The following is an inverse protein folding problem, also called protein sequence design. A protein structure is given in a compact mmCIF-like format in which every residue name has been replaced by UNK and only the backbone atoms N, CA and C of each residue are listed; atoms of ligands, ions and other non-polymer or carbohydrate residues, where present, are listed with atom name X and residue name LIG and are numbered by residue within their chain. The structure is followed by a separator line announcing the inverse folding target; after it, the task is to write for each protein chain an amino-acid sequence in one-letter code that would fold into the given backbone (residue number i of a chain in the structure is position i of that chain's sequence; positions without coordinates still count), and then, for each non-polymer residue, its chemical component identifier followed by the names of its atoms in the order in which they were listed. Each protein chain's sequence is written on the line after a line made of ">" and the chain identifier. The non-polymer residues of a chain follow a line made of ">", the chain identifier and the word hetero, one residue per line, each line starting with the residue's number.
data_IF_160520660120
#
_entry.id   IF_160520660120
#
_cell.length_a   1.000
_cell.length_b   1.000
_cell.length_c   1.000
_cell.angle_alpha   90.00
_cell.angle_beta   90.00
_cell.angle_gamma   90.00
#
_symmetry.space_group_name_H-M   'P 1'
#
loop_
_entity.id
_entity.type
_entity.pdbx_description
1 polymer ?
#
# COMPACT_ATOMS: atom_id res chain seq x y z
N UNK A 1 39.94 -9.37 -36.82
CA UNK A 1 40.49 -8.54 -36.48
C UNK A 1 40.46 -7.76 -35.18
N UNK A 2 41.03 -7.70 -34.53
CA UNK A 2 40.99 -6.81 -33.19
C UNK A 2 40.44 -5.80 -33.18
N UNK A 3 38.96 -5.36 -32.58
CA UNK A 3 38.34 -4.17 -32.47
C UNK A 3 38.60 -3.41 -31.16
N UNK A 4 39.57 -2.35 -30.98
CA UNK A 4 39.56 -1.40 -29.95
C UNK A 4 38.94 -0.28 -30.17
N UNK A 5 37.97 -0.05 -28.56
CA UNK A 5 37.15 0.69 -28.45
C UNK A 5 38.20 1.76 -27.37
N UNK A 6 37.78 3.35 -28.39
CA UNK A 6 38.50 4.13 -27.15
C UNK A 6 37.27 5.83 -27.02
N UNK A 7 38.06 6.69 -26.78
CA UNK A 7 37.16 7.99 -26.69
C UNK A 7 37.87 8.83 -26.87
N UNK A 8 37.20 10.28 -27.33
CA UNK A 8 37.92 11.31 -27.66
C UNK A 8 38.92 11.66 -27.02
N UNK A 9 40.41 12.28 -27.06
CA UNK A 9 41.34 12.04 -26.70
C UNK A 9 42.20 11.61 -26.03
N UNK A 10 41.64 9.99 -26.28
CA UNK A 10 42.23 9.06 -25.43
C UNK A 10 43.61 8.00 -26.11
N UNK A 11 44.71 8.08 -25.65
CA UNK A 11 45.54 7.85 -26.52
C UNK A 11 45.76 5.89 -26.07
N UNK A 12 46.26 5.29 -26.99
CA UNK A 12 46.42 3.18 -26.36
C UNK A 12 47.73 3.50 -27.03
N UNK A 13 48.40 2.69 -26.29
CA UNK A 13 49.48 2.01 -26.74
C UNK A 13 49.71 0.51 -27.11
N UNK A 14 50.07 -0.17 -28.22
CA UNK A 14 50.20 -1.31 -28.33
C UNK A 14 51.38 -1.59 -28.55
N UNK A 15 51.71 -2.45 -27.96
CA UNK A 15 52.97 -3.31 -28.11
C UNK A 15 53.19 -3.89 -29.91
N UNK A 16 54.40 -3.69 -30.70
CA UNK A 16 54.43 -4.62 -31.55
C UNK A 16 55.58 -5.29 -31.20
N UNK A 17 54.80 -6.95 -31.67
CA UNK A 17 55.41 -8.40 -31.15
C UNK A 17 55.96 -8.82 -31.96
N UNK A 18 56.45 -8.04 -33.44
CA UNK A 18 57.22 -8.69 -34.42
C UNK A 18 58.50 -8.46 -34.41
N UNK A 19 59.32 -8.77 -35.22
CA UNK A 19 60.51 -8.78 -35.61
C UNK A 19 60.69 -8.23 -36.70
N UNK A 20 60.51 -7.28 -37.23
CA UNK A 20 60.40 -6.36 -38.11
C UNK A 20 61.22 -5.66 -37.98
N UNK A 21 61.55 -4.70 -39.24
CA UNK A 21 61.72 -2.80 -38.96
C UNK A 21 61.31 -1.81 -39.84
N UNK A 22 61.47 -1.03 -39.34
CA UNK A 22 60.91 0.43 -40.47
C UNK A 22 59.22 0.28 -40.50
N UNK A 23 59.28 0.00 -38.96
CA UNK A 23 57.50 0.00 -39.33
C UNK A 23 56.71 1.23 -39.47
N UNK A 24 55.63 1.28 -40.33
CA UNK A 24 54.72 2.45 -40.61
C UNK A 24 53.57 1.98 -40.49
N UNK A 25 52.74 2.78 -39.73
CA UNK A 25 50.75 2.92 -39.34
C UNK A 25 50.35 4.22 -40.18
N UNK A 26 49.16 3.40 -40.90
CA UNK A 26 48.64 4.46 -41.31
C UNK A 26 46.77 4.19 -40.94
N UNK A 27 46.51 5.51 -40.59
CA UNK A 27 44.60 5.17 -40.31
C UNK A 27 44.04 5.32 -41.79
N UNK A 28 42.87 5.23 -41.66
CA UNK A 28 41.86 5.14 -42.82
C UNK A 28 41.42 6.33 -42.78
N UNK A 29 41.42 7.02 -42.08
CA UNK A 29 40.46 8.15 -40.89
C UNK A 29 41.14 8.69 -40.11
N UNK A 30 42.23 9.90 -40.55
CA UNK A 30 43.08 10.66 -39.24
C UNK A 30 41.88 11.44 -38.55
N UNK A 31 40.85 11.64 -38.78
CA UNK A 31 39.98 12.32 -37.99
C UNK A 31 39.48 11.22 -37.08
N UNK A 32 39.19 10.54 -36.90
CA UNK A 32 38.57 9.23 -36.26
C UNK A 32 40.05 8.68 -35.13
N UNK A 33 41.07 8.65 -35.64
CA UNK A 33 42.15 7.82 -35.07
C UNK A 33 43.66 8.34 -36.19
N UNK A 34 44.47 9.44 -35.03
CA UNK A 34 45.60 9.36 -35.49
C UNK A 34 46.49 8.12 -35.36
N UNK A 35 47.30 8.06 -35.84
CA UNK A 35 48.16 6.61 -35.72
C UNK A 35 49.68 7.28 -35.78
N UNK A 36 50.74 6.62 -34.90
CA UNK A 36 52.05 6.76 -35.40
C UNK A 36 53.14 5.81 -34.40
N UNK A 37 54.35 5.52 -34.58
CA UNK A 37 55.05 4.68 -34.33
C UNK A 37 55.99 5.02 -33.59
N UNK A 38 56.08 4.51 -32.22
CA UNK A 38 57.24 5.22 -31.14
C UNK A 38 57.92 4.33 -30.98
N UNK A 39 59.31 3.60 -31.20
CA UNK A 39 60.18 3.21 -30.68
C UNK A 39 59.46 1.41 -31.50
N UNK A 40 58.56 0.85 -29.93
CA UNK A 40 58.72 -0.83 -30.56
C UNK A 40 57.08 -0.47 -29.84
N UNK A 41 56.03 0.48 -30.01
CA UNK A 41 54.77 0.92 -29.81
C UNK A 41 54.00 1.63 -30.86
N UNK A 42 52.80 1.63 -31.40
CA UNK A 42 51.50 2.03 -31.63
C UNK A 42 51.10 2.72 -30.88
N UNK A 43 50.75 4.71 -31.14
CA UNK A 43 50.11 5.46 -30.43
C UNK A 43 48.68 5.57 -31.22
N UNK A 44 47.84 5.18 -30.93
CA UNK A 44 46.94 5.83 -31.23
C UNK A 44 45.60 6.83 -30.30
N UNK A 45 45.80 7.80 -30.68
CA UNK A 45 44.92 9.01 -30.38
C UNK A 45 43.10 9.24 -30.81
N UNK A 46 42.20 8.22 -30.26
CA UNK A 46 41.15 9.01 -30.58
C UNK A 46 40.80 10.17 -31.15
N UNK A 47 40.10 10.75 -31.68
CA UNK A 47 39.64 11.66 -32.18
C UNK A 47 38.10 11.63 -32.29
N UNK A 48 37.41 12.33 -33.93
CA UNK A 48 35.97 12.63 -33.51
C UNK A 48 35.64 10.90 -33.48
N UNK A 49 33.94 10.97 -33.23
CA UNK A 49 33.22 9.71 -32.97
C UNK A 49 33.28 8.94 -34.32
N UNK A 50 33.35 7.76 -34.58
CA UNK A 50 33.60 7.02 -35.68
C UNK A 50 34.32 5.60 -35.65
N UNK A 51 34.35 5.30 -36.62
CA UNK A 51 35.11 3.85 -36.76
C UNK A 51 36.35 3.52 -37.27
N UNK A 52 37.39 3.34 -37.72
CA UNK A 52 38.76 3.61 -38.56
C UNK A 52 39.24 1.92 -39.00
N UNK A 53 39.97 1.58 -39.89
CA UNK A 53 41.09 0.59 -39.97
C UNK A 53 43.00 1.62 -39.68
N UNK A 54 42.77 0.96 -38.86
CA UNK A 54 44.54 1.17 -38.39
C UNK A 54 45.49 0.19 -39.34
N UNK A 55 46.22 0.32 -40.19
CA UNK A 55 47.32 -0.43 -40.88
C UNK A 55 48.42 -0.67 -40.36
N UNK A 56 49.21 -1.42 -40.03
CA UNK A 56 50.50 -2.06 -40.11
C UNK A 56 51.26 -2.47 -40.75
N UNK A 57 52.63 -1.96 -41.01
CA UNK A 57 53.25 -2.55 -42.21
C UNK A 57 54.87 -2.41 -41.32
N UNK A 58 55.96 -3.62 -42.57
CA UNK A 58 57.23 -3.16 -42.15
C UNK A 58 57.60 -3.20 -43.77
N UNK A 59 59.23 -3.26 -43.55
CA UNK A 59 60.04 -3.28 -44.96
C UNK A 59 59.92 -5.09 -45.54
N UNK A 60 59.61 -5.63 -44.47
CA UNK A 60 60.05 -6.84 -45.08
C UNK A 60 57.97 -7.66 -45.67
N UNK A 61 56.95 -6.64 -46.02
CA UNK A 61 55.81 -6.67 -46.03
C UNK A 61 54.87 -7.29 -45.20
N UNK A 62 55.25 -7.49 -44.15
CA UNK A 62 54.21 -8.40 -42.91
C UNK A 62 53.51 -7.18 -42.84
N UNK A 63 52.13 -7.11 -42.39
CA UNK A 63 50.70 -6.24 -42.47
C UNK A 63 50.31 -6.72 -41.53
N UNK A 64 49.46 -5.98 -40.37
CA UNK A 64 48.32 -6.03 -39.27
C UNK A 64 47.12 -5.14 -39.81
N UNK A 65 46.02 -5.36 -39.60
CA UNK A 65 44.82 -4.54 -39.35
C UNK A 65 44.15 -4.85 -38.38
N UNK A 66 44.29 -3.14 -37.76
CA UNK A 66 43.39 -3.41 -36.63
C UNK A 66 41.93 -2.25 -36.68
N UNK A 67 40.81 -2.54 -36.18
CA UNK A 67 39.54 -1.92 -36.08
C UNK A 67 39.72 -0.80 -34.82
N UNK A 68 39.42 0.44 -34.95
CA UNK A 68 39.44 1.42 -34.00
C UNK A 68 37.82 2.22 -33.90
N UNK A 69 37.86 2.03 -33.08
CA UNK A 69 36.10 2.37 -32.94
C UNK A 69 36.54 3.64 -31.85
N UNK A 70 36.11 5.04 -31.64
CA UNK A 70 35.84 6.55 -31.09
C UNK A 70 34.62 6.58 -30.85
N UNK A 71 34.45 6.49 -29.11
CA UNK A 71 32.89 6.72 -28.57
C UNK A 71 32.74 7.67 -28.01
N UNK A 72 31.34 8.45 -27.94
CA UNK A 72 31.53 9.55 -26.74
C UNK A 72 31.49 8.83 -25.76
N UNK A 73 32.31 10.00 -24.55
CA UNK A 73 32.06 9.78 -22.72
C UNK A 73 30.91 9.80 -22.83
N UNK A 74 30.24 8.89 -21.88
CA UNK A 74 28.72 8.59 -21.18
C UNK A 74 29.00 8.87 -19.96
N UNK A 75 28.22 10.00 -19.20
CA UNK A 75 27.60 9.47 -17.87
C UNK A 75 27.32 8.25 -17.22
N UNK A 76 28.15 8.27 -15.92
CA UNK A 76 27.17 6.69 -15.33
C UNK A 76 26.25 7.04 -15.11
N UNK A 77 24.99 6.33 -15.56
CA UNK A 77 23.94 6.09 -14.64
C UNK A 77 23.41 5.09 -14.40
N UNK A 78 22.67 4.76 -13.03
CA UNK A 78 21.82 3.56 -12.60
C UNK A 78 20.60 3.90 -12.84
N UNK A 79 19.67 2.61 -12.64
CA UNK A 79 18.40 2.44 -12.84
C UNK A 79 18.16 3.31 -11.51
N UNK A 80 17.17 4.15 -11.56
CA UNK A 80 16.22 5.14 -10.65
C UNK A 80 15.05 3.98 -9.78
N UNK A 81 15.32 4.50 -8.63
CA UNK A 81 14.56 4.61 -7.33
C UNK A 81 12.97 4.76 -7.57
N UNK A 82 11.92 3.94 -7.39
CA UNK A 82 10.95 4.04 -7.24
C UNK A 82 10.71 5.55 -7.10
N UNK A 83 9.50 6.18 -7.73
CA UNK A 83 8.94 7.42 -7.20
C UNK A 83 8.92 7.75 -5.66
N UNK A 84 9.29 9.22 -5.02
CA UNK A 84 9.46 9.42 -3.82
C UNK A 84 10.40 8.57 -3.18
N UNK A 85 10.99 7.62 -3.47
CA UNK A 85 11.98 7.23 -2.76
C UNK A 85 13.57 7.34 -2.97
N UNK A 86 13.97 8.13 -1.83
CA UNK A 86 15.59 8.46 -1.78
C UNK A 86 16.72 7.62 -1.63
N UNK A 87 16.21 6.88 -0.46
CA UNK A 87 17.24 5.56 0.05
C UNK A 87 16.75 4.46 -0.15
N UNK A 88 17.22 3.45 -0.57
CA UNK A 88 17.19 1.88 -1.26
C UNK A 88 17.24 1.23 0.17
N UNK A 89 15.95 0.59 0.75
CA UNK A 89 15.97 -0.42 1.84
C UNK A 89 16.46 -1.80 1.51
N UNK A 90 17.01 -2.42 1.93
CA UNK A 90 17.41 -3.79 2.19
C UNK A 90 17.07 -4.30 3.33
N UNK A 91 16.64 -5.82 3.77
CA UNK A 91 16.80 -6.54 4.61
C UNK A 91 17.92 -6.83 4.92
N UNK A 92 17.95 -7.36 6.41
CA UNK A 92 19.40 -8.00 7.02
C UNK A 92 19.41 -9.33 6.95
N UNK A 93 18.50 -10.09 6.18
CA UNK A 93 18.83 -11.68 6.19
C UNK A 93 19.64 -12.14 4.92
N UNK A 94 20.01 -11.31 4.12
CA UNK A 94 20.73 -11.66 2.88
C UNK A 94 20.66 -12.56 1.90
N UNK A 95 19.00 -12.70 2.57
CA UNK A 95 18.09 -13.42 1.14
C UNK A 95 17.63 -13.28 0.39
N UNK A 96 17.42 -11.73 0.41
CA UNK A 96 16.59 -10.92 -0.72
C UNK A 96 17.46 -10.11 -1.71
N UNK A 97 18.30 -10.05 -2.34
CA UNK A 97 19.02 -9.45 -3.38
C UNK A 97 18.83 -8.14 -4.23
N UNK A 98 19.03 -7.24 -4.17
CA UNK A 98 18.30 -6.66 -5.06
C UNK A 98 19.53 -6.15 -5.80
N UNK A 99 18.76 -6.48 -7.45
CA UNK A 99 19.42 -5.86 -8.63
C UNK A 99 19.02 -4.29 -8.96
N UNK A 100 20.36 -3.71 -9.37
CA UNK A 100 19.65 -2.04 -10.15
C UNK A 100 20.57 -2.30 -11.47
N UNK A 101 20.29 -2.15 -12.44
CA UNK A 101 21.37 -2.22 -14.21
C UNK A 101 21.20 -0.79 -13.78
N UNK A 102 23.25 -0.60 -14.72
CA UNK A 102 23.78 0.39 -14.60
C UNK A 102 23.34 0.47 -16.60
N UNK A 103 22.70 1.43 -16.75
CA UNK A 103 21.82 2.17 -17.82
C UNK A 103 22.69 2.49 -18.64
N UNK A 104 23.56 3.39 -18.26
CA UNK A 104 24.87 3.99 -19.10
C UNK A 104 26.46 4.14 -18.61
N UNK A 105 27.53 4.02 -19.01
CA UNK A 105 28.80 4.47 -18.45
C UNK A 105 29.84 3.69 -19.45
N UNK A 106 30.97 4.31 -19.28
CA UNK A 106 31.71 3.76 -20.09
C UNK A 106 32.80 2.33 -20.00
N UNK A 107 32.64 1.42 -19.14
CA UNK A 107 32.62 -0.07 -19.12
C UNK A 107 33.97 0.30 -17.80
N UNK A 108 34.49 -1.03 -17.51
CA UNK A 108 35.13 -1.06 -16.21
C UNK A 108 35.13 -0.46 -15.02
N UNK A 109 33.54 -1.83 -14.54
CA UNK A 109 32.75 -0.76 -13.47
C UNK A 109 33.30 -1.40 -12.16
N UNK A 110 33.60 -0.34 -11.35
CA UNK A 110 34.02 -0.99 -9.83
C UNK A 110 33.04 -0.62 -8.71
N UNK A 111 33.32 -0.85 -7.65
CA UNK A 111 31.80 -0.61 -6.84
C UNK A 111 32.63 0.00 -5.35
N UNK A 112 32.47 0.84 -4.66
CA UNK A 112 32.81 0.84 -3.44
C UNK A 112 31.37 1.01 -2.44
N UNK A 113 31.44 0.63 -1.23
CA UNK A 113 30.59 0.81 -0.01
C UNK A 113 31.08 1.60 1.05
N UNK A 114 30.28 2.32 1.93
CA UNK A 114 30.89 2.88 3.12
C UNK A 114 30.50 1.61 4.25
N UNK A 115 29.79 0.82 4.24
CA UNK A 115 29.36 -0.09 5.43
C UNK A 115 29.72 -1.34 4.82
N UNK A 116 30.75 -2.22 4.28
CA UNK A 116 31.05 -3.14 3.62
C UNK A 116 30.51 -4.75 4.81
N UNK A 117 30.66 -4.28 5.97
CA UNK A 117 30.28 -4.91 6.91
C UNK A 117 28.59 -5.70 6.66
N UNK A 118 27.90 -4.52 6.70
CA UNK A 118 26.26 -4.58 6.70
C UNK A 118 25.72 -4.90 5.72
N UNK A 119 26.12 -4.56 4.37
CA UNK A 119 25.69 -4.85 2.98
C UNK A 119 27.06 -5.47 1.99
N UNK A 120 26.52 -6.05 0.82
CA UNK A 120 27.09 -7.21 0.24
C UNK A 120 26.93 -6.03 -1.49
N UNK A 121 27.87 -5.69 -1.68
CA UNK A 121 27.87 -5.10 -3.04
C UNK A 121 28.46 -5.58 -4.16
N UNK A 122 28.19 -5.81 -5.36
CA UNK A 122 28.98 -6.82 -6.15
C UNK A 122 28.69 -6.31 -7.91
N UNK A 123 29.36 -6.21 -8.57
CA UNK A 123 28.96 -5.75 -10.35
C UNK A 123 29.12 -7.15 -11.00
N UNK A 124 28.11 -7.67 -11.63
CA UNK A 124 27.78 -8.40 -12.46
C UNK A 124 27.36 -8.31 -14.20
N UNK A 125 28.17 -9.13 -14.99
CA UNK A 125 27.31 -9.15 -16.06
C UNK A 125 25.83 -9.09 -16.10
N UNK A 126 24.97 -8.75 -16.70
CA UNK A 126 23.52 -9.00 -17.18
C UNK A 126 23.15 -9.59 -18.12
N UNK A 127 23.14 -11.01 -18.00
CA UNK A 127 22.69 -11.73 -19.22
C UNK A 127 21.60 -11.74 -20.20
N UNK A 128 21.02 -10.42 -19.63
CA UNK A 128 19.98 -9.91 -20.34
C UNK A 128 20.25 -9.49 -21.39
N UNK A 129 21.11 -8.43 -21.35
CA UNK A 129 21.70 -7.52 -21.77
C UNK A 129 23.44 -7.43 -22.14
N UNK A 130 23.41 -7.66 -23.64
CA UNK A 130 24.89 -8.12 -24.12
C UNK A 130 25.62 -7.18 -24.47
N UNK A 131 26.73 -7.29 -23.15
CA UNK A 131 27.56 -5.97 -22.49
C UNK A 131 26.82 -5.29 -21.54
N UNK A 132 25.85 -5.53 -21.05
CA UNK A 132 25.35 -4.92 -19.82
C UNK A 132 25.58 -5.12 -18.57
N UNK A 133 25.75 -4.50 -17.62
CA UNK A 133 25.75 -4.99 -16.00
C UNK A 133 24.56 -4.64 -15.03
N UNK A 134 24.87 -5.08 -13.94
CA UNK A 134 23.90 -4.72 -13.05
C UNK A 134 24.97 -4.70 -11.56
N UNK A 135 24.37 -3.90 -10.21
CA UNK A 135 25.14 -3.48 -9.54
C UNK A 135 24.11 -4.83 -8.63
N UNK A 136 24.09 -5.68 -7.42
CA UNK A 136 23.66 -6.53 -6.65
C UNK A 136 23.97 -6.07 -5.61
N UNK A 137 23.05 -5.96 -4.80
CA UNK A 137 23.02 -5.51 -3.33
C UNK A 137 22.60 -6.27 -2.42
N UNK A 138 23.22 -7.00 -1.41
CA UNK A 138 22.37 -7.65 -0.14
C UNK A 138 22.92 -7.10 1.12
N UNK A 139 21.56 -7.19 2.25
CA UNK A 139 21.58 -6.46 3.35
C UNK A 139 22.09 -7.60 4.24
N UNK A 140 23.42 -7.40 5.13
CA UNK A 140 23.62 -8.56 6.31
C UNK A 140 23.48 -8.10 7.66
N UNK A 141 23.27 -6.45 7.70
CA UNK A 141 23.34 -6.17 9.17
C UNK A 141 22.64 -4.84 9.09
N UNK A 142 21.95 -4.26 10.23
CA UNK A 142 21.50 -3.19 10.39
C UNK A 142 22.33 -1.98 10.02
N UNK A 143 21.57 -0.46 9.57
CA UNK A 143 22.57 0.44 9.10
C UNK A 143 21.35 1.47 8.40
N UNK A 144 21.91 2.23 9.27
CA UNK A 144 21.13 3.34 9.22
C UNK A 144 20.90 4.28 7.52
N UNK A 145 22.15 4.21 7.62
CA UNK A 145 22.58 5.05 5.65
C UNK A 145 23.92 4.84 5.86
N UNK A 146 23.82 4.35 4.65
CA UNK A 146 25.22 3.77 3.87
C UNK A 146 25.22 4.48 2.38
N UNK A 147 26.16 4.73 1.70
CA UNK A 147 26.33 4.91 0.26
C UNK A 147 26.96 4.25 -0.23
N UNK A 148 26.14 3.56 -1.44
CA UNK A 148 27.19 2.86 -2.54
C UNK A 148 27.81 3.67 -3.77
N UNK A 149 28.68 3.39 -4.15
CA UNK A 149 29.44 4.62 -5.10
C UNK A 149 29.92 3.47 -6.52
N UNK A 150 29.31 3.68 -7.49
CA UNK A 150 30.09 3.00 -8.83
C UNK A 150 30.84 3.54 -9.63
N UNK A 151 31.73 3.13 -9.59
CA UNK A 151 32.51 4.20 -10.85
C UNK A 151 32.98 3.75 -11.90
N UNK A 152 33.04 4.01 -12.97
CA UNK A 152 33.63 3.40 -14.36
C UNK A 152 35.12 3.67 -14.73
N UNK A 153 35.54 3.21 -15.83
CA UNK A 153 36.95 3.00 -16.44
C UNK A 153 37.53 4.56 -16.66
N UNK A 154 36.42 5.49 -16.50
CA UNK A 154 36.40 6.89 -16.62
C UNK A 154 36.15 7.71 -15.56
N UNK A 155 36.53 7.09 -14.20
CA UNK A 155 36.32 7.66 -12.99
C UNK A 155 34.79 8.66 -13.26
N UNK A 156 34.09 8.24 -14.33
CA UNK A 156 32.48 8.89 -13.79
C UNK A 156 31.70 8.09 -12.54
N UNK A 157 31.25 8.54 -12.32
CA UNK A 157 30.49 7.91 -10.93
C UNK A 157 28.96 8.13 -11.04
N UNK A 158 28.45 7.46 -10.48
CA UNK A 158 27.07 7.02 -9.55
C UNK A 158 27.01 6.98 -8.32
N UNK A 159 26.29 7.51 -7.30
CA UNK A 159 25.60 7.18 -5.88
C UNK A 159 24.33 6.79 -5.46
N UNK A 160 24.22 5.74 -4.36
CA UNK A 160 23.10 5.39 -4.13
C UNK A 160 23.15 5.65 -2.49
N UNK A 161 22.05 6.08 -2.05
CA UNK A 161 21.93 6.08 -0.45
C UNK A 161 21.19 4.27 -0.25
N UNK A 162 21.91 3.52 1.08
CA UNK A 162 20.99 2.18 0.84
C UNK A 162 20.59 2.38 2.81
N UNK A 163 19.78 1.81 3.44
CA UNK A 163 20.05 1.44 4.77
C UNK A 163 19.71 -0.40 4.38
N UNK A 164 19.81 -0.59 6.05
CA UNK A 164 19.34 -2.12 5.86
C UNK A 164 18.26 -1.86 7.54
N UNK A 165 17.68 -2.59 6.73
CA UNK A 165 16.69 -3.08 8.19
C UNK A 165 16.08 -4.46 8.68
N UNK A 166 15.90 -4.69 10.04
CA UNK A 166 15.09 -6.03 9.82
C UNK A 166 14.23 -6.45 8.94
N UNK A 167 13.62 -7.58 8.19
CA UNK A 167 12.97 -7.47 7.22
C UNK A 167 11.35 -7.27 7.91
N UNK A 168 10.28 -6.45 6.90
CA UNK A 168 9.20 -6.06 7.04
C UNK A 168 8.38 -7.51 7.91
N UNK A 169 7.57 -7.94 8.43
CA UNK A 169 6.86 -8.63 9.27
C UNK A 169 5.40 -7.93 8.97
N UNK A 170 4.75 -9.12 8.52
CA UNK A 170 3.27 -8.84 8.36
C UNK A 170 2.49 -8.42 10.30
N UNK A 171 1.94 -7.61 10.18
CA UNK A 171 1.07 -7.91 11.58
C UNK A 171 0.18 -8.97 11.36
N UNK A 172 0.36 -9.86 12.48
CA UNK A 172 -1.10 -10.78 12.95
C UNK A 172 -1.21 -11.10 13.91
N UNK A 173 -2.35 -11.31 14.49
CA UNK A 173 -3.41 -11.37 15.42
C UNK A 173 -3.49 -13.19 16.31
N UNK A 174 -3.27 -13.52 17.51
CA UNK A 174 -4.09 -14.68 18.11
C UNK A 174 -5.29 -15.04 17.87
N UNK A 175 -6.21 -13.65 17.40
CA UNK A 175 -7.63 -14.03 16.96
C UNK A 175 -7.72 -14.29 15.38
N UNK A 176 -8.95 -14.97 15.22
CA UNK A 176 -9.43 -14.95 13.65
C UNK A 176 -10.94 -14.42 13.63
N UNK A 177 -11.60 -14.21 12.48
CA UNK A 177 -12.61 -13.99 12.30
C UNK A 177 -13.14 -12.36 12.90
N UNK A 178 -14.73 -12.48 13.08
CA UNK A 178 -15.35 -11.66 13.39
C UNK A 178 -15.30 -11.57 15.17
N UNK A 179 -15.04 -10.87 16.19
CA UNK A 179 -14.72 -11.08 17.51
C UNK A 179 -16.48 -10.60 18.09
N UNK A 180 -17.32 -11.34 19.17
CA UNK A 180 -18.30 -11.45 19.42
C UNK A 180 -18.22 -10.66 20.81
N UNK A 181 -19.27 -9.77 20.96
CA UNK A 181 -18.89 -8.55 22.31
C UNK A 181 -20.07 -8.39 23.18
N UNK A 182 -20.56 -8.18 24.34
CA UNK A 182 -21.73 -7.86 24.87
C UNK A 182 -21.58 -6.46 25.73
N UNK A 183 -22.26 -5.61 25.08
CA UNK A 183 -22.88 -3.97 25.50
C UNK A 183 -23.35 -5.17 26.53
N UNK A 184 -23.10 -3.95 28.20
CA UNK A 184 -23.43 -4.17 29.05
C UNK A 184 -24.28 -2.53 29.34
N UNK A 185 -25.39 -2.53 29.65
CA UNK A 185 -26.26 -1.13 29.86
C UNK A 185 -25.89 -0.22 31.08
N UNK A 186 -25.97 -1.44 32.08
CA UNK A 186 -26.09 -0.72 33.61
C UNK A 186 -24.95 -1.69 33.61
N UNK A 187 -23.21 -1.77 34.43
CA UNK A 187 -22.41 -1.55 35.24
C UNK A 187 -21.17 -2.29 34.68
N UNK A 188 -20.46 -3.39 34.46
CA UNK A 188 -18.71 -2.77 34.48
C UNK A 188 -18.92 -3.31 32.64
N UNK A 189 -18.65 -2.43 31.58
CA UNK A 189 -18.19 -2.80 30.54
C UNK A 189 -17.51 -3.98 30.11
N UNK A 190 -17.55 -4.49 29.41
CA UNK A 190 -17.30 -6.20 28.99
C UNK A 190 -15.31 -5.35 28.80
N UNK A 191 -15.00 -6.32 28.40
CA UNK A 191 -13.32 -6.49 28.01
C UNK A 191 -12.95 -7.63 27.30
N UNK A 192 -12.41 -7.40 25.65
CA UNK A 192 -11.95 -8.42 25.28
C UNK A 192 -10.54 -8.11 24.53
N UNK A 193 -9.94 -9.04 25.00
CA UNK A 193 -8.34 -8.77 24.55
C UNK A 193 -8.22 -10.02 23.59
N UNK A 194 -7.14 -9.27 22.95
CA UNK A 194 -6.34 -10.00 22.03
C UNK A 194 -4.64 -9.86 21.73
N UNK A 195 -3.86 -10.65 21.09
CA UNK A 195 -2.37 -10.23 20.84
C UNK A 195 -2.07 -10.40 19.73
N UNK A 196 -1.04 -9.39 19.41
CA UNK A 196 -0.17 -9.39 18.18
C UNK A 196 0.60 -10.50 18.06
N UNK A 197 0.83 -11.16 17.51
CA UNK A 197 1.70 -12.62 17.21
C UNK A 197 2.63 -12.38 16.37
N UNK A 198 3.04 -11.61 14.98
CA UNK A 198 3.97 -10.99 14.57
C UNK A 198 3.74 -8.98 13.80
N UNK A 199 4.40 -8.52 13.35
CA UNK A 199 4.76 -6.87 13.24
C UNK A 199 5.89 -6.98 13.57
N UNK A 200 5.93 -5.30 13.48
CA UNK A 200 7.78 -4.96 13.60
C UNK A 200 7.26 -3.57 14.83
N UNK A 201 6.41 -3.75 15.85
CA UNK A 201 6.82 -2.67 17.13
C UNK A 201 6.11 -1.50 17.12
N UNK A 202 6.00 -0.76 17.99
CA UNK A 202 5.40 0.69 17.83
C UNK A 202 4.30 0.77 17.80
N UNK A 203 3.42 -0.01 17.49
CA UNK A 203 2.13 -0.57 17.64
C UNK A 203 0.98 1.20 17.78
N UNK A 204 -0.03 0.92 17.19
CA UNK A 204 -0.94 1.80 17.29
C UNK A 204 -1.87 1.29 17.04
N UNK A 205 -3.32 1.64 17.79
CA UNK A 205 -4.91 0.78 17.71
C UNK A 205 -5.56 1.94 17.46
N UNK A 206 -6.46 1.34 16.47
CA UNK A 206 -7.91 2.53 16.64
C UNK A 206 -8.83 1.78 16.31
N UNK A 207 -10.17 2.11 16.68
CA UNK A 207 -11.60 1.51 16.29
C UNK A 207 -12.17 2.45 15.82
N UNK A 208 -12.88 2.22 14.42
CA UNK A 208 -13.30 2.81 13.52
C UNK A 208 -14.95 3.80 13.89
N UNK A 209 -15.62 2.92 15.11
CA UNK A 209 -16.40 3.36 15.87
C UNK A 209 -16.38 3.29 16.96
N UNK A 210 -16.01 4.11 17.94
CA UNK A 210 -15.94 4.51 19.44
C UNK A 210 -17.11 4.38 19.79
N UNK A 211 -18.37 4.53 19.40
CA UNK A 211 -19.43 4.20 20.07
C UNK A 211 -19.97 3.11 20.12
N UNK A 212 -19.03 2.41 19.56
CA UNK A 212 -19.39 0.68 19.76
C UNK A 212 -18.07 0.12 21.04
N UNK A 213 -16.70 0.46 20.02
CA UNK A 213 -16.25 0.36 21.20
C UNK A 213 -14.89 1.42 21.24
N UNK A 214 -14.09 1.50 22.39
CA UNK A 214 -13.07 1.74 22.54
C UNK A 214 -11.80 1.23 22.74
N UNK A 215 -9.92 1.16 22.32
CA UNK A 215 -9.06 0.31 21.94
C UNK A 215 -8.72 1.00 22.75
N UNK A 216 -7.28 0.22 23.67
CA UNK A 216 -5.95 0.33 24.06
C UNK A 216 -5.38 -0.79 23.68
N UNK A 217 -4.18 -0.17 23.95
CA UNK A 217 -2.87 -1.32 23.74
C UNK A 217 -1.60 -1.20 24.66
N UNK A 218 -1.13 -2.62 24.82
CA UNK A 218 -0.14 -2.30 26.24
C UNK A 218 1.01 -3.19 25.58
N UNK A 219 2.08 -3.17 24.80
CA UNK A 219 2.97 -4.12 24.53
C UNK A 219 2.48 -4.40 23.21
N UNK A 220 2.40 -5.46 23.09
CA UNK A 220 1.53 -6.80 21.94
C UNK A 220 -0.11 -6.86 22.13
N UNK A 221 -0.57 -6.47 23.51
CA UNK A 221 -1.91 -6.80 23.93
C UNK A 221 -2.76 -5.84 23.15
N UNK A 222 -4.15 -6.14 22.69
CA UNK A 222 -4.72 -5.40 22.70
C UNK A 222 -6.31 -5.35 23.14
N UNK A 223 -6.44 -4.49 24.01
CA UNK A 223 -7.77 -4.81 24.51
C UNK A 223 -9.01 -3.54 23.97
N UNK A 224 -10.21 -4.26 23.73
CA UNK A 224 -11.86 -3.94 23.69
C UNK A 224 -12.04 -3.63 24.53
N UNK A 225 -12.36 -2.41 25.03
CA UNK A 225 -13.69 -2.15 25.90
C UNK A 225 -15.24 -1.67 25.43
N UNK A 226 -16.06 -2.67 25.31
CA UNK A 226 -17.57 -3.05 24.64
C UNK A 226 -18.08 -1.43 24.98
N UNK A 227 -18.63 -0.92 24.62
CA UNK A 227 -19.56 0.43 25.15
C UNK A 227 -20.58 0.75 24.71
N UNK A 228 -21.29 0.31 23.41
CA UNK A 228 -22.20 0.39 22.76
C UNK A 228 -22.62 -0.83 21.88
N UNK A 229 -23.86 -1.40 21.43
CA UNK A 229 -24.16 -2.45 20.34
C UNK A 229 -23.63 -1.57 19.58
N UNK A 230 -23.62 -2.62 18.14
CA UNK A 230 -23.28 -2.62 16.45
C UNK A 230 -21.97 -3.02 16.13
N UNK A 231 -21.29 -2.90 15.20
CA UNK A 231 -20.44 -3.35 14.60
C UNK A 231 -19.42 -2.40 14.45
N UNK A 232 -18.13 -2.28 14.50
CA UNK A 232 -16.66 -1.57 14.56
C UNK A 232 -15.68 -2.57 13.81
N UNK A 233 -14.56 -2.50 13.28
CA UNK A 233 -13.21 -2.58 13.18
C UNK A 233 -12.36 -1.84 13.41
N UNK A 234 -11.77 -3.07 14.08
CA UNK A 234 -10.15 -2.52 14.92
C UNK A 234 -9.11 -2.53 14.25
N UNK A 235 -8.30 -1.52 13.98
CA UNK A 235 -7.13 -1.33 13.44
C UNK A 235 -6.10 -1.91 13.55
N UNK A 236 -5.44 -2.58 13.96
CA UNK A 236 -3.65 -2.25 14.69
C UNK A 236 -2.69 -1.83 13.21
N UNK A 237 -1.88 -0.77 13.67
CA UNK A 237 -0.87 -0.10 12.23
C UNK A 237 0.77 -0.68 13.58
N UNK A 238 1.43 -0.90 12.66
CA UNK A 238 2.96 -0.59 13.11
C UNK A 238 4.04 0.58 13.24
N UNK A 239 5.06 0.46 13.24
CA UNK A 239 6.07 1.61 13.17
C UNK A 239 6.33 1.42 11.43
N UNK A 240 6.82 0.03 10.65
CA UNK A 240 6.51 0.20 9.38
C UNK A 240 5.32 0.59 8.47
N UNK A 241 4.39 0.60 9.08
CA UNK A 241 2.93 1.45 8.35
C UNK A 241 2.27 -0.50 7.97
N UNK A 242 2.70 -1.62 8.49
CA UNK A 242 2.05 -2.41 8.27
C UNK A 242 0.41 -2.98 9.16
N UNK A 243 -0.25 -2.63 8.57
CA UNK A 243 -1.93 -3.20 9.15
C UNK A 243 -2.81 -4.35 9.30
N UNK A 244 -3.43 -4.39 10.26
CA UNK A 244 -4.59 -5.50 10.23
C UNK A 244 -5.69 -4.97 11.01
N UNK A 245 -6.72 -5.67 10.49
CA UNK A 245 -7.62 -5.24 11.00
C UNK A 245 -8.60 -6.34 11.51
N UNK A 246 -9.67 -6.53 12.33
CA UNK A 246 -10.22 -7.64 12.53
C UNK A 246 -11.51 -6.84 13.27
N UNK A 247 -13.02 -7.57 12.90
CA UNK A 247 -14.10 -6.78 13.41
C UNK A 247 -14.64 -7.54 14.53
N UNK A 248 -15.62 -6.43 14.86
CA UNK A 248 -16.01 -6.78 16.56
C UNK A 248 -17.10 -5.88 15.67
N UNK A 249 -18.56 -7.36 16.44
CA UNK A 249 -19.73 -7.14 16.26
C UNK A 249 -20.48 -7.61 17.99
N UNK A 250 -20.85 -6.23 18.43
CA UNK A 250 -22.16 -6.35 19.48
C UNK A 250 -23.61 -6.71 19.15
N UNK A 251 -23.96 -7.38 19.64
CA UNK A 251 -25.54 -7.76 19.44
C UNK A 251 -26.53 -6.23 19.88
N UNK A 252 -28.01 -6.23 19.32
CA UNK A 252 -28.46 -5.07 19.77
C UNK A 252 -28.63 -5.58 21.36
N UNK A 253 -28.77 -4.66 22.04
CA UNK A 253 -28.68 -4.71 23.83
C UNK A 253 -30.02 -4.33 24.12
N UNK A 254 -31.15 -5.41 24.38
CA UNK A 254 -32.85 -5.04 24.53
C UNK A 254 -32.91 -4.38 26.20
N UNK A 255 -31.95 -4.22 26.71
CA UNK A 255 -32.47 -3.61 28.52
C UNK A 255 -31.96 -2.54 28.13
N UNK A 256 -31.21 -1.60 27.53
CA UNK A 256 -31.05 -0.19 26.94
C UNK A 256 -32.19 0.46 26.11
N UNK A 257 -32.92 1.05 26.58
CA UNK A 257 -34.00 1.94 25.77
C UNK A 257 -33.61 3.12 25.13
N UNK A 258 -32.59 3.81 25.23
CA UNK A 258 -32.02 4.92 24.27
C UNK A 258 -32.55 4.68 22.59
N UNK A 259 -32.96 5.66 22.11
CA UNK A 259 -33.49 5.11 21.15
C UNK A 259 -32.30 5.93 20.34
N UNK A 260 -31.94 4.69 19.15
CA UNK A 260 -30.26 4.62 18.39
C UNK A 260 -30.78 3.79 17.17
N UNK A 261 -29.98 4.14 16.34
CA UNK A 261 -30.00 2.98 15.40
C UNK A 261 -28.16 2.72 14.69
N UNK A 262 -28.20 1.46 14.23
CA UNK A 262 -26.62 1.20 13.86
C UNK A 262 -26.73 0.46 12.83
N UNK A 263 -26.66 1.06 11.26
CA UNK A 263 -26.61 0.54 9.91
C UNK A 263 -24.92 0.58 9.44
N UNK A 264 -24.86 -0.47 8.88
CA UNK A 264 -23.62 -0.54 7.78
C UNK A 264 -22.60 0.27 8.37
N UNK A 265 -22.04 -0.39 9.50
CA UNK A 265 -20.90 0.14 10.56
C UNK A 265 -21.02 1.86 10.85
N UNK A 266 -22.28 2.21 10.54
CA UNK A 266 -22.66 3.73 11.43
C UNK A 266 -23.48 3.48 12.64
N UNK A 267 -23.23 4.39 13.91
CA UNK A 267 -23.98 4.20 14.93
C UNK A 267 -24.39 5.06 15.72
N UNK A 268 -25.56 5.86 15.09
CA UNK A 268 -25.95 7.20 15.62
C UNK A 268 -27.22 7.20 17.01
N UNK A 269 -27.03 8.01 17.93
CA UNK A 269 -28.14 8.07 19.07
C UNK A 269 -29.19 9.23 18.33
N UNK A 270 -30.47 8.59 18.92
CA UNK A 270 -31.46 9.56 18.14
C UNK A 270 -32.17 10.00 19.77
N UNK A 271 -32.97 11.14 19.18
CA UNK A 271 -33.10 11.86 20.36
C UNK A 271 -34.67 11.65 20.83
N UNK A 272 -35.05 11.89 21.83
CA UNK A 272 -36.43 11.66 22.49
C UNK A 272 -37.60 11.74 22.01
N UNK A 273 -37.36 12.11 20.74
CA UNK A 273 -38.51 12.08 19.96
C UNK A 273 -38.47 11.40 19.04
N UNK A 274 -37.34 10.69 18.68
CA UNK A 274 -37.16 9.52 17.76
C UNK A 274 -36.60 10.03 16.52
N UNK A 275 -36.17 11.65 16.39
CA UNK A 275 -35.75 12.25 15.46
C UNK A 275 -34.05 12.49 15.98
N UNK A 276 -33.25 11.73 14.85
CA UNK A 276 -31.87 12.15 14.53
C UNK A 276 -31.08 13.38 15.17
N UNK A 277 -30.34 13.88 15.66
CA UNK A 277 -29.47 15.20 16.27
C UNK A 277 -28.37 15.54 14.57
N UNK A 278 -28.88 15.23 13.84
CA UNK A 278 -27.51 16.01 13.13
C UNK A 278 -26.82 15.15 12.47
N UNK A 279 -26.80 15.52 10.79
CA UNK A 279 -24.84 16.20 10.53
C UNK A 279 -24.60 15.14 9.23
N UNK A 280 -24.68 13.96 9.36
CA UNK A 280 -24.27 12.85 8.46
C UNK A 280 -25.23 12.41 7.51
N UNK A 281 -24.64 11.97 5.97
CA UNK A 281 -25.57 11.54 5.03
C UNK A 281 -25.95 9.94 5.75
N UNK A 282 -25.34 9.69 6.79
CA UNK A 282 -25.91 8.14 7.27
C UNK A 282 -26.46 8.16 8.67
N UNK A 283 -26.77 9.74 9.58
CA UNK A 283 -27.54 9.66 10.40
C UNK A 283 -28.97 9.98 10.32
N UNK A 284 -30.03 9.03 10.55
CA UNK A 284 -31.22 9.33 10.20
C UNK A 284 -31.65 10.56 11.17
N UNK A 285 -32.87 10.94 10.45
CA UNK A 285 -33.23 12.43 11.05
C UNK A 285 -34.31 12.08 11.79
N UNK A 286 -35.46 11.08 11.05
CA UNK A 286 -36.44 10.85 12.07
C UNK A 286 -36.74 9.55 11.29
N UNK A 287 -38.09 8.98 12.23
CA UNK A 287 -38.09 7.43 12.02
C UNK A 287 -39.60 6.64 12.54
N UNK A 288 -40.54 6.74 11.99
CA UNK A 288 -41.47 6.53 12.19
C UNK A 288 -42.87 5.56 11.26
N UNK A 289 -43.43 5.02 11.63
CA UNK A 289 -44.48 4.34 11.30
C UNK A 289 -45.23 5.08 10.13
N UNK A 290 -45.81 5.29 8.99
CA UNK A 290 -46.43 5.50 7.85
C UNK A 290 -47.67 5.67 8.49
N UNK A 291 -48.29 6.92 8.48
CA UNK A 291 -50.15 7.09 9.12
C UNK A 291 -50.56 7.69 7.82
N UNK A 292 -51.84 7.00 7.51
CA UNK A 292 -52.61 7.74 6.47
C UNK A 292 -54.38 7.42 7.02
N UNK A 293 -54.59 9.09 7.32
CA UNK A 293 -56.00 9.09 7.89
C UNK A 293 -56.30 8.08 9.25
N UNK A 294 -55.40 8.95 10.18
CA UNK A 294 -54.91 8.20 11.06
C UNK A 294 -54.89 6.65 11.82
N UNK A 295 -54.70 5.80 10.29
CA UNK A 295 -54.22 4.59 10.87
C UNK A 295 -52.87 4.11 10.39
N UNK A 296 -52.09 3.60 11.14
CA UNK A 296 -50.68 2.82 11.04
C UNK A 296 -50.68 1.97 9.81
N UNK A 297 -49.51 2.69 8.32
CA UNK A 297 -49.43 1.11 7.45
C UNK A 297 -48.39 0.57 7.60
N UNK A 298 -48.53 -0.14 6.48
CA UNK A 298 -47.10 -1.60 6.47
C UNK A 298 -45.78 -0.79 6.02
N UNK A 299 -45.65 0.10 6.74
CA UNK A 299 -45.04 1.23 5.66
C UNK A 299 -44.19 1.76 7.08
N UNK A 300 -42.58 1.34 7.39
CA UNK A 300 -41.66 2.60 8.10
C UNK A 300 -40.90 3.07 7.62
N UNK A 301 -40.29 4.00 8.00
CA UNK A 301 -39.82 5.46 7.30
C UNK A 301 -38.65 5.51 7.97
N UNK A 302 -37.57 5.66 7.58
CA UNK A 302 -36.21 6.38 8.19
C UNK A 302 -35.77 7.37 6.89
N UNK A 303 -36.03 8.89 7.58
CA UNK A 303 -34.71 9.72 7.06
C UNK A 303 -33.92 9.65 7.26
N UNK A 304 -33.16 10.20 6.27
CA UNK A 304 -31.58 10.59 6.70
C UNK A 304 -31.79 12.21 6.12
N UNK A 305 -30.30 12.57 6.64
CA UNK A 305 -30.46 14.32 6.56
C UNK A 305 -30.20 14.84 5.04
N UNK A 306 -31.79 15.64 5.00
CA UNK A 306 -31.59 15.81 3.19
C UNK A 306 -32.77 15.11 2.58
N UNK A 307 -33.64 14.10 3.12
CA UNK A 307 -34.44 13.68 2.06
C UNK A 307 -34.81 12.07 2.91
N UNK A 308 -35.55 11.21 2.09
CA UNK A 308 -36.02 9.85 2.66
C UNK A 308 -34.47 8.95 2.17
N UNK A 309 -34.04 8.17 3.07
CA UNK A 309 -33.27 7.13 2.95
C UNK A 309 -33.60 5.81 2.39
N UNK A 310 -34.86 5.45 3.10
CA UNK A 310 -35.47 3.85 3.19
C UNK A 310 -36.74 3.80 3.52
N UNK A 311 -37.62 2.94 2.57
CA UNK A 311 -38.67 2.66 3.04
C UNK A 311 -38.63 1.36 3.60
N UNK A 312 -38.81 0.79 4.87
CA UNK A 312 -39.57 -0.30 5.19
C UNK A 312 -40.90 -0.89 5.03
N UNK A 313 -40.99 -1.63 3.85
CA UNK A 313 -42.45 -2.22 4.60
C UNK A 313 -42.67 -3.24 5.17
N UNK A 314 -43.50 -2.91 6.28
CA UNK A 314 -44.26 -4.18 7.23
C UNK A 314 -45.03 -4.90 6.59
N UNK A 315 -44.61 -6.35 7.28
CA UNK A 315 -46.32 -7.35 7.24
C UNK A 315 -46.93 -7.14 8.45
N UNK A 316 -48.26 -6.72 8.70
CA UNK A 316 -49.10 -6.51 9.57
C UNK A 316 -48.65 -5.40 10.78
N UNK A 317 -48.60 -4.20 10.46
CA UNK A 317 -48.15 -2.74 11.19
C UNK A 317 -49.23 -3.59 12.08
N UNK A 318 -50.82 -3.27 11.98
CA UNK A 318 -51.50 -3.40 12.95
C UNK A 318 -51.21 -4.05 14.61
N UNK A 319 -50.74 -5.31 14.61
CA UNK A 319 -50.26 -5.90 15.57
C UNK A 319 -49.19 -5.07 15.97
N UNK A 320 -47.96 -4.76 15.57
CA UNK A 320 -46.67 -4.09 15.93
C UNK A 320 -45.87 -5.47 16.81
N UNK A 321 -45.91 -6.25 15.56
CA UNK A 321 -45.18 -7.48 16.18
C UNK A 321 -44.41 -7.90 14.61
N UNK A 322 -44.09 -7.48 13.40
CA UNK A 322 -43.93 -7.60 12.60
C UNK A 322 -42.81 -8.60 12.30
N UNK A 323 -42.84 -9.83 12.01
CA UNK A 323 -41.64 -10.56 11.30
C UNK A 323 -41.91 -10.50 10.12
N UNK A 324 -40.73 -9.89 9.06
CA UNK A 324 -41.08 -9.58 7.81
C UNK A 324 -39.43 -9.94 6.89
N UNK A 325 -40.27 -10.20 5.75
CA UNK A 325 -38.95 -9.79 4.50
C UNK A 325 -39.04 -8.38 3.89
N UNK A 326 -38.24 -7.60 3.81
CA UNK A 326 -38.31 -6.57 2.81
C UNK A 326 -37.19 -5.74 2.06
N UNK A 327 -37.49 -4.82 1.87
CA UNK A 327 -37.16 -4.02 0.73
C UNK A 327 -36.70 -2.83 0.98
N UNK A 328 -35.22 -2.17 1.36
CA UNK A 328 -34.95 -0.70 1.67
C UNK A 328 -34.51 -0.21 0.16
N UNK A 329 -35.79 0.95 0.00
CA UNK A 329 -35.54 1.78 -1.06
C UNK A 329 -35.30 3.27 -0.41
N UNK A 330 -33.98 3.29 -1.47
CA UNK A 330 -33.15 4.53 -0.98
C UNK A 330 -33.41 5.75 -1.79
N UNK A 331 -34.02 4.95 -3.39
CA UNK A 331 -33.70 5.85 -4.15
C UNK A 331 -34.07 7.57 -4.02
N UNK A 332 -34.91 8.18 -3.40
CA UNK A 332 -34.86 9.38 -2.69
C UNK A 332 -34.73 10.37 -1.80
N UNK A 333 -33.02 9.76 -1.35
CA UNK A 333 -32.07 10.42 -0.79
C UNK A 333 -31.43 11.44 -2.33
N UNK A 334 -30.90 12.31 -1.51
CA UNK A 334 -30.35 13.46 -2.18
C UNK A 334 -29.27 12.79 -2.32
N UNK A 335 -28.47 11.99 -2.03
CA UNK A 335 -26.80 11.49 -2.17
C UNK A 335 -26.70 10.57 -3.15
N UNK A 336 -26.52 11.05 -4.19
CA UNK A 336 -26.41 10.04 -5.56
C UNK A 336 -26.11 8.78 -5.35
N UNK A 337 -24.62 8.76 -4.54
CA UNK A 337 -23.99 7.42 -4.55
C UNK A 337 -24.63 6.14 -4.13
N UNK A 338 -25.44 6.76 -3.71
CA UNK A 338 -25.76 5.21 -2.77
C UNK A 338 -27.44 4.94 -3.01
N UNK A 339 -28.04 6.20 -3.78
CA UNK A 339 -29.36 6.50 -3.63
C UNK A 339 -30.11 5.26 -4.74
N UNK A 340 -29.25 4.93 -5.87
CA UNK A 340 -29.59 3.71 -6.35
C UNK A 340 -29.95 2.36 -6.28
N UNK A 341 -29.74 1.97 -5.08
CA UNK A 341 -29.37 0.45 -4.54
C UNK A 341 -30.68 0.11 -3.71
N UNK A 342 -31.49 -1.01 -4.32
CA UNK A 342 -32.61 -1.19 -3.13
C UNK A 342 -31.76 -2.43 -2.68
N UNK A 343 -32.20 -2.39 -0.84
CA UNK A 343 -31.28 -2.73 -0.49
C UNK A 343 -32.39 -3.97 0.09
N UNK A 344 -32.61 -5.46 -0.19
CA UNK A 344 -33.07 -6.19 0.19
C UNK A 344 -33.10 -6.73 1.86
N UNK A 345 -34.19 -6.32 2.68
CA UNK A 345 -33.97 -6.89 3.88
C UNK A 345 -34.52 -8.68 3.75
N UNK A 346 -33.47 -9.05 4.47
CA UNK A 346 -34.02 -10.98 4.88
C UNK A 346 -34.82 -11.22 6.16
N UNK A 347 -34.58 -9.66 7.06
CA UNK A 347 -34.88 -10.02 8.59
C UNK A 347 -35.46 -8.67 8.91
N UNK A 348 -36.54 -8.49 9.55
CA UNK A 348 -36.51 -7.42 10.36
C UNK A 348 -37.55 -7.35 11.08
N UNK A 349 -36.95 -7.78 12.12
CA UNK A 349 -37.80 -8.15 13.66
C UNK A 349 -37.89 -7.11 14.55
N UNK A 350 -39.37 -7.48 15.01
CA UNK A 350 -39.54 -6.69 16.65
C UNK A 350 -38.93 -7.68 17.27
N UNK A 351 -37.88 -7.58 18.30
CA UNK A 351 -37.03 -8.26 19.11
C UNK A 351 -38.01 -8.04 20.61
N UNK A 352 -38.24 -6.91 21.20
CA UNK A 352 -39.01 -6.52 21.82
C UNK A 352 -39.80 -4.85 22.06
N UNK A 353 -40.79 -5.03 22.50
CA UNK A 353 -41.28 -3.89 22.56
C UNK A 353 -41.80 -3.26 24.47
N UNK A 354 -41.42 -2.34 24.74
CA UNK A 354 -41.98 -1.56 26.31
C UNK A 354 -43.22 -0.95 25.97
N UNK A 355 -44.03 -0.67 26.94
CA UNK A 355 -45.23 -0.37 26.77
C UNK A 355 -46.04 -1.08 26.65
N UNK A 356 -47.43 -1.68 27.40
CA UNK A 356 -48.68 -1.94 27.28
C UNK A 356 -49.95 -1.37 27.26
N UNK A 357 -50.14 -1.84 25.89
CA UNK A 357 -51.60 -0.75 26.04
C UNK A 357 -51.98 0.51 24.83
N UNK A 358 -52.69 0.64 24.15
CA UNK A 358 -53.28 2.15 23.70
C UNK A 358 -52.87 3.58 24.00
N UNK A 359 -52.74 3.19 25.19
CA UNK A 359 -52.57 4.48 25.77
C UNK A 359 -51.29 4.75 26.61
N UNK A 360 -50.35 3.92 26.85
CA UNK A 360 -48.98 3.96 27.49
C UNK A 360 -47.89 4.31 26.07
N UNK A 361 -47.91 5.59 26.87
CA UNK A 361 -46.35 6.38 26.07
C UNK A 361 -45.52 6.60 27.27
N UNK A 362 -44.20 6.34 26.46
CA UNK A 362 -43.62 6.21 25.34
C UNK A 362 -43.53 4.61 25.40
N UNK A 363 -43.99 4.43 23.82
CA UNK A 363 -43.60 3.20 23.16
C UNK A 363 -41.94 2.99 22.77
N UNK A 364 -40.99 2.13 23.33
CA UNK A 364 -40.16 1.64 22.69
C UNK A 364 -40.52 0.22 21.79
N UNK A 365 -39.62 0.30 20.73
CA UNK A 365 -39.30 -1.01 19.80
C UNK A 365 -37.83 -1.01 19.61
N UNK A 366 -37.58 -2.14 19.73
CA UNK A 366 -36.26 -2.79 19.12
C UNK A 366 -36.45 -3.52 18.20
N UNK A 367 -35.52 -3.47 17.12
CA UNK A 367 -35.93 -3.85 15.65
C UNK A 367 -34.56 -4.34 15.62
N UNK A 368 -34.37 -5.63 15.06
CA UNK A 368 -32.96 -6.40 14.25
C UNK A 368 -33.63 -6.03 12.57
N UNK A 369 -32.13 -5.66 12.28
CA UNK A 369 -31.89 -5.95 10.30
C UNK A 369 -31.40 -6.63 10.13
N UNK A 370 -31.08 -7.38 8.64
CA UNK A 370 -30.77 -8.47 7.77
C UNK A 370 -30.66 -8.15 6.69
N UNK A 371 -30.06 -8.01 6.09
CA UNK A 371 -29.80 -8.40 4.46
C UNK A 371 -29.82 -9.46 3.82
N UNK A 372 -29.63 -9.42 2.59
CA UNK A 372 -29.63 -10.55 2.25
C UNK A 372 -28.05 -11.24 2.00
N UNK A 373 -27.69 -9.83 1.73
CA UNK A 373 -25.35 -9.60 1.84
C UNK A 373 -25.13 -9.93 3.06
N UNK A 374 -25.88 -10.34 4.05
CA UNK A 374 -25.65 -10.90 5.44
C UNK A 374 -24.77 -9.54 6.28
N UNK A 375 -25.01 -8.14 6.15
CA UNK A 375 -25.19 -7.25 6.85
C UNK A 375 -26.37 -7.08 7.88
N UNK A 376 -25.76 -6.50 9.12
CA UNK A 376 -26.55 -6.56 10.12
C UNK A 376 -26.90 -5.09 10.17
N UNK A 377 -28.22 -4.73 10.94
CA UNK A 377 -28.60 -3.66 11.60
C UNK A 377 -29.65 -3.53 12.61
N UNK A 378 -29.68 -2.30 13.20
CA UNK A 378 -31.17 -2.40 14.38
C UNK A 378 -31.61 -0.92 14.19
N UNK A 379 -32.44 -0.62 15.11
CA UNK A 379 -33.23 0.40 15.24
C UNK A 379 -33.92 0.44 16.82
N UNK A 380 -33.71 1.15 17.63
CA UNK A 380 -34.28 1.50 19.01
C UNK A 380 -35.13 2.49 18.72
N UNK A 381 -36.29 2.36 18.72
CA UNK A 381 -37.22 3.63 18.32
C UNK A 381 -38.16 3.94 19.11
N UNK A 382 -38.35 5.28 19.96
CA UNK A 382 -39.31 5.65 20.50
C UNK A 382 -40.19 6.44 20.17
N UNK A 383 -41.66 5.71 20.46
CA UNK A 383 -42.76 6.30 19.88
C UNK A 383 -43.33 7.16 21.16
N UNK A 384 -43.39 8.69 20.98
CA UNK A 384 -44.68 9.49 21.21
C UNK A 384 -45.51 9.83 20.44
N UNK A 385 -46.57 9.35 20.84
CA UNK A 385 -48.13 10.31 20.24
C UNK A 385 -47.90 11.64 20.77
#
# INVERSE_FOLDING_TARGET
>A
GDVYKRQEGEVLHIGIGLDGVNYRVESDNEDVVTAEVVGNEILLTGGDIGSTIVRLSDDSYNRALMTVEVRKLQELTLESLPEGVEVLRLDNDGVILREMKILTGNGGYTVTNSAPEAISAEIVEDPDVTGGYKLILGGKANVDQATITVTDSRNKSATLKVRVTNPIRPVLFDKEGTLEGEYVYEGTPQQISFNITSGNGGYTVKSLNEGVATVAISGTTVTVTVVGDGGTTITVTDQEKESRSIDLWVPLNLDDPTPRIYWDGYRADINTAGVSSTGSYATPKDMYWYQQNGEVKDTYYVYFNGGWANNLNCVNAANRNPKFETTINDTKTSYTDKAASAVKLTEFILEKRIGTGPTSHPHIYFISLKTEDGKRGFIVHRWNE
#
